data_IF_975127672763
#
_entry.id   IF_975127672763
#
_cell.length_a   1.000
_cell.length_b   1.000
_cell.length_c   1.000
_cell.angle_alpha   90.00
_cell.angle_beta   90.00
_cell.angle_gamma   90.00
#
_symmetry.space_group_name_H-M   'P 1'
#
loop_
_entity.id
_entity.type
_entity.pdbx_description
1 polymer ?
#
# COMPACT_ATOMS: atom_id res chain seq x y z
N UNK A 1 12.10 13.67 31.44
CA UNK A 1 11.59 14.21 30.40
C UNK A 1 11.99 12.20 29.59
N UNK A 2 11.40 11.39 30.53
CA UNK A 2 11.05 9.84 29.91
C UNK A 2 9.93 9.11 29.38
N UNK A 3 8.72 9.77 29.72
CA UNK A 3 7.42 9.68 29.58
C UNK A 3 6.89 9.83 27.57
N UNK A 4 7.61 11.28 27.21
CA UNK A 4 7.79 11.83 26.40
C UNK A 4 8.08 10.96 24.95
N UNK A 5 8.89 10.06 25.41
CA UNK A 5 9.59 9.07 24.48
C UNK A 5 8.77 8.21 23.97
N UNK A 6 8.49 7.40 25.47
CA UNK A 6 7.34 6.06 25.36
C UNK A 6 6.33 6.08 24.25
N UNK A 7 5.46 7.31 24.85
CA UNK A 7 4.30 7.72 23.86
C UNK A 7 4.75 7.84 22.42
N UNK A 8 5.50 8.36 22.02
CA UNK A 8 6.22 9.18 21.01
C UNK A 8 6.09 7.55 19.88
N UNK A 9 6.98 6.67 20.80
CA UNK A 9 7.45 5.81 20.25
C UNK A 9 5.99 4.70 20.16
N UNK A 10 5.35 4.64 20.79
CA UNK A 10 3.43 3.90 20.57
C UNK A 10 3.05 4.23 19.98
N UNK A 11 2.81 5.66 19.01
CA UNK A 11 2.45 6.56 18.49
C UNK A 11 2.61 5.99 16.57
N UNK A 12 4.62 5.95 16.72
CA UNK A 12 5.17 5.57 15.43
C UNK A 12 4.69 4.09 15.31
N UNK A 13 4.55 3.01 16.10
CA UNK A 13 4.06 1.84 15.98
C UNK A 13 2.75 1.70 15.33
N UNK A 14 2.15 1.94 15.87
CA UNK A 14 0.85 1.74 15.75
C UNK A 14 0.16 2.67 14.12
N UNK A 15 0.98 3.77 14.17
CA UNK A 15 1.21 4.03 12.49
C UNK A 15 1.38 3.29 11.64
N UNK A 16 2.75 2.79 11.60
CA UNK A 16 3.61 1.92 11.37
C UNK A 16 2.40 0.62 10.52
N UNK A 17 1.74 0.00 12.02
CA UNK A 17 1.10 -1.25 11.57
C UNK A 17 0.02 -0.61 11.09
N UNK A 18 -0.49 0.19 10.81
CA UNK A 18 -1.87 0.74 10.27
C UNK A 18 -1.76 0.87 9.13
N UNK A 19 -0.37 1.31 8.13
CA UNK A 19 0.12 1.57 7.00
C UNK A 19 0.26 0.12 6.29
N UNK A 20 1.02 -0.82 7.09
CA UNK A 20 0.80 -2.44 6.76
C UNK A 20 -0.46 -2.79 6.21
N UNK A 21 -1.20 -2.68 7.20
CA UNK A 21 -2.89 -3.61 6.81
C UNK A 21 -3.49 -2.47 5.51
N UNK A 22 -3.33 -1.06 5.40
CA UNK A 22 -3.40 -0.65 4.03
C UNK A 22 -2.97 -0.87 2.86
N UNK A 23 -1.33 -1.62 2.64
CA UNK A 23 -0.72 -2.11 2.06
C UNK A 23 -0.97 -3.37 1.76
N UNK A 24 -1.46 -4.31 2.13
CA UNK A 24 -2.35 -5.42 2.47
C UNK A 24 -3.69 -5.53 1.86
N UNK A 25 -4.30 -4.50 2.24
CA UNK A 25 -5.69 -4.37 1.57
C UNK A 25 -5.37 -3.76 -0.13
N UNK A 26 -4.36 -2.92 -0.38
CA UNK A 26 -4.44 -2.34 -1.46
C UNK A 26 -3.68 -3.28 -2.75
N UNK A 27 -2.73 -4.41 -2.06
CA UNK A 27 -2.37 -5.40 -2.53
C UNK A 27 -3.64 -6.56 -3.25
N UNK A 28 -4.06 -6.83 -1.83
CA UNK A 28 -5.35 -7.71 -2.19
C UNK A 28 -6.32 -7.58 -4.11
N UNK A 29 -6.76 -5.63 -3.62
CA UNK A 29 -6.98 -4.91 -4.81
C UNK A 29 -6.12 -5.22 -6.06
N UNK A 30 -5.05 -5.03 -6.38
CA UNK A 30 -4.15 -5.19 -7.51
C UNK A 30 -4.41 -6.51 -7.51
N UNK A 31 -4.00 -7.69 -6.78
CA UNK A 31 -4.26 -8.94 -7.59
C UNK A 31 -5.44 -9.18 -8.29
N UNK A 32 -6.59 -8.62 -7.36
CA UNK A 32 -8.21 -9.01 -7.77
C UNK A 32 -8.66 -8.55 -9.03
N UNK A 33 -7.89 -6.84 -9.56
CA UNK A 33 -7.89 -6.80 -10.44
C UNK A 33 -7.37 -7.35 -11.81
N UNK A 34 -5.84 -7.61 -11.06
CA UNK A 34 -5.08 -8.58 -12.47
C UNK A 34 -5.97 -9.67 -12.84
N UNK A 35 -6.52 -10.45 -11.74
CA UNK A 35 -7.06 -11.95 -12.08
C UNK A 35 -8.41 -11.61 -12.83
N UNK A 36 -9.31 -10.31 -12.67
CA UNK A 36 -10.17 -9.85 -13.79
C UNK A 36 -9.96 -9.87 -14.80
N UNK A 37 -8.83 -9.18 -15.15
CA UNK A 37 -8.31 -8.16 -16.14
C UNK A 37 -7.84 -9.85 -17.36
N UNK A 38 -6.83 -10.58 -16.33
CA UNK A 38 -6.82 -12.03 -17.35
C UNK A 38 -8.04 -12.82 -17.41
N UNK A 39 -9.63 -12.73 -16.72
CA UNK A 39 -10.77 -13.71 -17.04
C UNK A 39 -11.08 -13.29 -18.07
N UNK A 40 -10.87 -11.73 -18.46
CA UNK A 40 -11.79 -10.82 -19.44
C UNK A 40 -11.34 -11.82 -20.77
N UNK A 41 -13.07 -11.49 -21.05
CA UNK A 41 -12.90 -11.74 -22.80
C UNK A 41 -11.94 -10.86 -23.41
N UNK A 42 -10.81 -11.90 -24.57
CA UNK A 42 -10.43 -10.42 -25.71
C UNK A 42 -11.13 -10.01 -26.92
N UNK A 43 -11.78 -10.31 -26.90
CA UNK A 43 -13.31 -9.48 -28.11
C UNK A 43 -13.95 -8.67 -26.93
N UNK A 44 -14.18 -8.36 -26.02
CA UNK A 44 -14.68 -7.09 -24.97
C UNK A 44 -13.24 -6.25 -24.96
N UNK A 45 -13.06 -5.35 -26.04
CA UNK A 45 -11.44 -5.14 -26.02
C UNK A 45 -11.75 -3.23 -24.88
N UNK A 46 -13.05 -2.83 -24.63
CA UNK A 46 -13.31 -2.32 -24.29
C UNK A 46 -13.15 -2.33 -22.51
N UNK A 47 -13.68 -3.37 -22.31
CA UNK A 47 -14.33 -4.16 -20.72
C UNK A 47 -12.28 -4.31 -20.89
N UNK A 48 -11.54 -5.21 -21.37
CA UNK A 48 -10.18 -4.99 -21.25
C UNK A 48 -9.28 -3.98 -20.96
N UNK A 49 -9.36 -2.89 -21.04
CA UNK A 49 -9.03 -1.63 -21.46
C UNK A 49 -9.58 -0.72 -20.08
N UNK A 50 -10.36 -1.12 -19.92
CA UNK A 50 -10.82 -0.61 -18.59
C UNK A 50 -10.17 -1.49 -17.14
N UNK A 51 -10.38 -2.51 -17.04
CA UNK A 51 -9.76 -3.46 -16.33
C UNK A 51 -8.30 -3.54 -16.35
N UNK A 52 -7.48 -3.12 -17.67
CA UNK A 52 -6.18 -2.96 -17.34
C UNK A 52 -5.70 -1.75 -16.56
N UNK A 53 -6.48 -0.33 -17.09
CA UNK A 53 -6.26 0.91 -16.11
C UNK A 53 -7.09 0.82 -15.15
N UNK A 54 -7.60 0.05 -14.61
CA UNK A 54 -8.21 -0.55 -13.11
C UNK A 54 -6.94 -1.22 -12.26
N UNK A 55 -5.98 -2.31 -12.84
CA UNK A 55 -5.14 -2.75 -12.41
C UNK A 55 -3.66 -1.80 -12.15
N UNK A 56 -3.69 -0.93 -13.25
CA UNK A 56 -2.27 -0.13 -13.01
C UNK A 56 -2.89 1.08 -11.78
N UNK A 57 -4.06 1.54 -11.73
CA UNK A 57 -4.63 2.40 -10.57
C UNK A 57 -4.30 1.88 -9.46
N UNK A 58 -4.14 0.41 -9.18
CA UNK A 58 -4.21 -0.16 -8.06
C UNK A 58 -2.58 -0.57 -7.47
N UNK A 59 -1.65 -0.90 -9.02
CA UNK A 59 -0.51 -0.96 -8.72
C UNK A 59 0.36 0.47 -7.98
N UNK A 60 -0.37 1.28 -8.87
CA UNK A 60 -0.08 2.44 -8.17
C UNK A 60 0.25 3.14 -7.04
N UNK A 61 -1.64 2.72 -6.14
CA UNK A 61 -1.69 2.86 -5.35
C UNK A 61 -0.90 2.30 -4.03
N UNK A 62 -0.54 0.72 -4.49
CA UNK A 62 -0.07 0.21 -3.81
C UNK A 62 1.82 0.78 -3.67
N UNK A 63 2.20 1.11 -4.89
CA UNK A 63 3.52 1.98 -4.79
C UNK A 63 3.37 2.58 -3.75
N UNK A 64 2.53 3.61 -4.07
CA UNK A 64 2.78 4.83 -3.13
C UNK A 64 2.50 4.46 -1.47
N UNK A 65 1.75 3.89 -1.40
CA UNK A 65 1.41 2.95 0.25
C UNK A 65 3.06 2.33 0.61
N UNK A 66 3.44 1.55 -0.59
CA UNK A 66 5.34 0.69 -0.13
C UNK A 66 5.86 2.04 0.22
N UNK A 67 5.96 2.69 -0.41
CA UNK A 67 6.77 3.97 -0.34
C UNK A 67 6.94 4.94 0.97
N UNK A 68 5.62 5.05 1.64
CA UNK A 68 4.46 5.93 2.63
C UNK A 68 5.78 4.72 3.45
N UNK A 69 5.42 3.44 3.75
CA UNK A 69 5.67 2.79 4.11
C UNK A 69 7.23 2.56 4.89
N UNK A 70 8.34 2.65 3.98
CA UNK A 70 9.74 2.77 3.42
C UNK A 70 9.96 4.26 4.47
N UNK A 71 9.40 5.41 4.30
CA UNK A 71 9.77 6.70 4.83
C UNK A 71 9.22 6.43 6.18
N UNK A 72 8.43 6.15 6.74
CA UNK A 72 8.12 5.62 8.09
C UNK A 72 9.10 5.08 9.10
N UNK A 73 9.44 3.57 8.56
CA UNK A 73 10.87 2.64 8.85
C UNK A 73 12.03 3.70 8.69
N UNK A 74 12.53 4.07 8.27
CA UNK A 74 13.80 5.20 7.60
C UNK A 74 13.49 5.98 8.88
N UNK A 75 12.44 7.06 8.65
CA UNK A 75 12.39 8.06 10.15
C UNK A 75 12.56 7.60 11.06
N UNK A 76 11.83 6.03 11.46
CA UNK A 76 11.93 4.72 12.66
C UNK A 76 13.51 4.83 13.22
N UNK A 77 14.22 4.70 12.35
CA UNK A 77 15.85 4.07 12.25
C UNK A 77 16.65 5.58 12.84
N UNK A 78 16.20 6.30 12.00
CA UNK A 78 17.23 8.01 11.95
C UNK A 78 17.22 8.23 13.52
N UNK A 79 15.92 8.33 13.75
CA UNK A 79 15.58 8.38 15.60
C UNK A 79 16.29 7.60 16.70
N UNK A 80 17.21 6.42 16.53
CA UNK A 80 17.63 6.02 17.31
C UNK A 80 18.91 5.53 17.38
N UNK A 81 20.02 6.13 16.28
CA UNK A 81 21.55 6.47 16.39
C UNK A 81 21.89 8.13 16.75
#
# INVERSE_FOLDING_TARGET
MSHSRRVQQQTNNALSSSAERELERKRYTAALAERQFNRADPDNRLVASELERRWEAALTDVRAAEEALADNVQSLSHFQD
#
